data_IF_702884592630
#
_entry.id   IF_702884592630
#
_cell.length_a   1.000
_cell.length_b   1.000
_cell.length_c   1.000
_cell.angle_alpha   90.00
_cell.angle_beta   90.00
_cell.angle_gamma   90.00
#
_symmetry.space_group_name_H-M   'P 1'
#
loop_
_entity.id
_entity.type
_entity.pdbx_description
1 polymer ?
#
# COMPACT_ATOMS: atom_id res chain seq x y z
N UNK A 1 2.23 27.68 18.33
CA UNK A 1 1.95 27.69 17.00
C UNK A 1 2.81 26.62 15.91
N UNK A 2 3.31 25.32 16.86
CA UNK A 2 3.69 24.42 15.91
C UNK A 2 3.00 23.27 16.05
N UNK A 3 1.70 23.30 16.40
CA UNK A 3 1.38 21.75 16.78
C UNK A 3 0.55 21.52 15.30
N UNK A 4 0.06 22.68 14.56
CA UNK A 4 -0.57 22.42 14.12
C UNK A 4 -0.32 21.81 12.47
N UNK A 5 1.39 21.98 12.11
CA UNK A 5 2.34 21.71 11.23
C UNK A 5 2.38 20.14 11.41
N UNK A 6 2.87 19.79 12.44
CA UNK A 6 2.82 18.33 13.27
C UNK A 6 2.04 17.37 12.81
N UNK A 7 0.77 17.73 13.25
CA UNK A 7 -0.49 16.69 13.16
C UNK A 7 -0.75 16.73 11.37
N UNK A 8 -0.80 17.80 10.80
CA UNK A 8 -0.92 17.72 9.33
C UNK A 8 -0.01 16.67 8.30
N UNK A 9 1.77 16.81 9.28
CA UNK A 9 2.57 15.55 8.82
C UNK A 9 1.99 14.02 9.23
N UNK A 10 2.11 13.65 9.73
CA UNK A 10 1.30 12.92 10.64
C UNK A 10 0.36 12.07 10.05
N UNK A 11 -0.96 13.07 9.75
CA UNK A 11 -2.21 12.76 8.82
C UNK A 11 -1.87 11.88 7.74
N UNK A 12 -0.98 13.09 7.24
CA UNK A 12 -0.28 12.57 5.34
C UNK A 12 0.24 11.58 5.39
N UNK A 13 0.96 11.02 6.46
CA UNK A 13 1.73 9.85 6.53
C UNK A 13 0.98 8.87 6.83
N UNK A 14 0.11 8.71 7.26
CA UNK A 14 -1.09 7.35 7.86
C UNK A 14 -1.91 7.55 6.42
N UNK A 15 -2.58 8.83 5.02
CA UNK A 15 -2.98 8.60 4.53
C UNK A 15 -2.31 7.65 3.76
N UNK A 16 -0.81 8.06 3.50
CA UNK A 16 0.02 7.33 2.36
C UNK A 16 0.25 6.09 2.80
N UNK A 17 0.64 5.58 3.65
CA UNK A 17 0.62 4.29 4.46
C UNK A 17 -0.28 3.62 4.40
N UNK A 18 -1.81 3.93 4.08
CA UNK A 18 -2.93 3.82 4.08
C UNK A 18 -2.84 2.82 2.47
N UNK A 19 -2.32 4.14 1.89
CA UNK A 19 -2.15 3.81 0.05
C UNK A 19 -0.94 2.43 -0.08
N UNK A 20 -0.30 2.80 0.35
CA UNK A 20 0.84 1.61 0.16
C UNK A 20 0.73 0.12 0.36
N UNK A 21 -0.55 -0.19 1.75
CA UNK A 21 -0.59 -1.42 2.03
C UNK A 21 -2.01 -1.70 1.32
N UNK A 22 -2.74 -0.73 0.94
CA UNK A 22 -3.57 -1.55 -0.15
C UNK A 22 -3.61 -1.55 -1.02
N UNK A 23 -2.04 -0.73 -1.68
CA UNK A 23 -1.90 -1.33 -2.91
C UNK A 23 -1.19 -2.64 -2.88
N UNK A 24 -0.13 -3.05 -1.84
CA UNK A 24 0.38 -3.93 -1.09
C UNK A 24 -0.81 -5.13 -1.42
N UNK A 25 -1.40 -5.21 -0.65
CA UNK A 25 -2.85 -6.13 0.00
C UNK A 25 -3.57 -6.81 -1.26
N UNK A 26 -3.96 -5.10 -2.51
CA UNK A 26 -4.10 -5.92 -3.65
C UNK A 26 -3.26 -6.35 -4.72
N UNK A 27 -2.27 -6.23 -4.68
CA UNK A 27 -1.13 -7.01 -5.57
C UNK A 27 -0.93 -8.21 -4.98
N UNK A 28 -0.71 -8.77 -3.60
CA UNK A 28 -0.60 -9.96 -2.73
C UNK A 28 -1.83 -10.58 -3.26
N UNK A 29 -3.13 -10.40 -3.56
CA UNK A 29 -4.25 -11.03 -3.12
C UNK A 29 -4.47 -11.68 -5.07
N UNK A 30 -4.03 -10.83 -5.68
CA UNK A 30 -4.17 -10.72 -7.44
C UNK A 30 -3.02 -12.00 -8.06
N UNK A 31 -1.47 -11.79 -6.78
CA UNK A 31 -0.60 -13.42 -6.85
C UNK A 31 -1.16 -14.49 -6.56
N UNK A 32 -1.28 -14.78 -5.17
CA UNK A 32 -2.39 -15.68 -5.09
C UNK A 32 -3.02 -16.43 -5.93
N UNK A 33 -4.29 -15.83 -6.28
CA UNK A 33 -5.22 -16.25 -7.37
C UNK A 33 -5.02 -16.87 -8.37
N UNK A 34 -3.39 -16.39 -8.73
CA UNK A 34 -2.55 -17.21 -10.24
C UNK A 34 -1.86 -18.54 -9.68
N UNK A 35 -1.22 -17.93 -8.64
CA UNK A 35 -0.44 -19.03 -8.02
C UNK A 35 -0.96 -20.67 -7.81
N UNK A 36 -2.15 -20.48 -7.29
CA UNK A 36 -3.55 -21.72 -6.77
C UNK A 36 -3.36 -22.72 -7.81
N UNK A 37 -3.26 -22.49 -8.75
CA UNK A 37 -3.60 -23.41 -9.96
C UNK A 37 -4.87 -23.28 -10.09
N UNK A 38 -5.53 -22.38 -10.13
CA UNK A 38 -7.24 -22.31 -11.02
C UNK A 38 -7.29 -22.46 -12.39
N UNK A 39 -6.53 -23.74 -12.97
CA UNK A 39 -6.41 -23.70 -14.24
C UNK A 39 -7.93 -24.10 -14.73
N UNK A 40 -8.47 -22.65 -15.30
CA UNK A 40 -9.96 -22.30 -16.46
C UNK A 40 -10.13 -20.95 -16.76
N UNK A 41 -9.97 -20.54 -18.19
CA UNK A 41 -10.72 -20.40 -18.85
C UNK A 41 -11.51 -19.30 -18.71
N UNK A 42 -10.66 -17.92 -17.92
CA UNK A 42 -11.24 -16.62 -17.63
C UNK A 42 -11.43 -15.96 -18.31
N UNK A 43 -11.94 -15.79 -19.72
CA UNK A 43 -12.17 -14.45 -20.23
C UNK A 43 -12.77 -13.33 -19.78
N UNK A 44 -12.08 -13.16 -18.65
CA UNK A 44 -12.52 -11.75 -18.12
C UNK A 44 -10.82 -11.54 -17.59
N UNK A 45 -11.50 -10.03 -17.41
CA UNK A 45 -10.27 -9.07 -16.46
C UNK A 45 -9.68 -9.64 -15.39
N UNK A 46 -8.56 -9.71 -15.30
CA UNK A 46 -8.03 -10.31 -13.91
C UNK A 46 -8.22 -8.84 -12.88
N UNK A 47 -7.91 -9.21 -11.62
CA UNK A 47 -8.56 -8.47 -10.34
C UNK A 47 -7.24 -7.13 -10.86
N UNK A 48 -6.13 -7.54 -10.99
CA UNK A 48 -4.96 -6.48 -11.17
C UNK A 48 -5.60 -5.37 -12.36
N UNK A 49 -6.31 -6.50 -13.46
CA UNK A 49 -6.27 -5.30 -15.17
C UNK A 49 -7.93 -4.55 -14.32
N UNK A 50 -8.87 -5.30 -13.48
CA UNK A 50 -9.82 -4.37 -12.95
C UNK A 50 -9.32 -3.07 -12.01
N UNK A 51 -8.75 -3.42 -11.26
CA UNK A 51 -7.83 -2.20 -10.16
C UNK A 51 -7.04 -1.09 -11.65
N UNK A 52 -6.21 -1.27 -12.74
CA UNK A 52 -6.01 -0.71 -13.41
C UNK A 52 -6.79 0.30 -14.08
N UNK A 53 -8.02 -0.16 -14.43
CA UNK A 53 -9.19 0.17 -14.84
C UNK A 53 -9.55 1.32 -14.22
N UNK A 54 -9.74 0.71 -13.47
CA UNK A 54 -10.67 1.87 -11.98
C UNK A 54 -9.80 2.94 -11.77
N UNK A 55 -8.19 2.68 -11.02
CA UNK A 55 -7.49 3.81 -11.43
C UNK A 55 -7.30 4.64 -12.59
N UNK A 56 -6.93 4.06 -13.58
CA UNK A 56 -7.05 4.74 -14.66
C UNK A 56 -8.10 5.51 -15.52
N UNK A 57 -9.24 5.43 -14.84
CA UNK A 57 -10.71 5.66 -15.07
C UNK A 57 -10.82 7.00 -14.38
N UNK A 58 -10.73 6.89 -12.96
CA UNK A 58 -10.61 7.32 -11.66
C UNK A 58 -9.08 8.65 -11.48
N UNK A 59 -8.55 8.74 -12.71
CA UNK A 59 -7.12 9.57 -12.52
C UNK A 59 -7.49 10.86 -11.80
N UNK A 60 -8.65 12.22 -12.42
CA UNK A 60 -8.88 12.83 -12.38
C UNK A 60 -8.99 13.50 -11.11
N UNK A 61 -9.23 12.05 -10.00
CA UNK A 61 -9.81 12.35 -8.52
C UNK A 61 -8.38 12.06 -7.53
N UNK A 62 -7.68 11.25 -7.57
CA UNK A 62 -6.87 10.95 -7.21
C UNK A 62 -5.11 11.55 -7.52
N UNK A 63 -5.27 12.17 -8.38
CA UNK A 63 -3.58 12.13 -9.25
C UNK A 63 -2.89 12.96 -8.38
N UNK A 64 -3.53 14.02 -7.67
CA UNK A 64 -3.23 15.24 -6.72
C UNK A 64 -3.43 15.61 -5.46
N UNK A 65 -3.99 14.03 -5.00
CA UNK A 65 -4.62 14.11 -3.88
C UNK A 65 -4.39 12.76 -3.17
N UNK A 66 -3.43 12.44 -2.16
CA UNK A 66 -3.20 10.93 -1.23
C UNK A 66 -4.23 10.24 -0.56
N UNK A 67 -5.27 10.97 0.31
CA UNK A 67 -6.42 10.79 0.32
C UNK A 67 -7.46 10.39 -0.39
N UNK A 68 -7.62 10.95 -1.42
CA UNK A 68 -8.62 10.28 -2.62
C UNK A 68 -8.00 9.35 -3.09
N UNK A 69 -6.81 9.41 -3.20
CA UNK A 69 -6.19 7.77 -3.55
C UNK A 69 -6.27 7.21 -2.54
N UNK A 70 -6.32 7.13 -1.09
CA UNK A 70 -6.55 6.17 -0.42
C UNK A 70 -8.34 6.02 -0.65
N UNK A 71 -9.24 6.58 -0.87
CA UNK A 71 -10.71 6.33 -0.89
C UNK A 71 -10.86 5.03 -2.18
N UNK A 72 -9.95 5.85 -3.09
CA UNK A 72 -10.52 5.17 -4.69
C UNK A 72 -9.87 3.28 -4.37
N UNK A 73 -8.91 3.58 -3.46
CA UNK A 73 -8.06 2.41 -2.76
C UNK A 73 -8.99 1.12 -2.22
N UNK A 74 -9.46 1.99 -1.54
CA UNK A 74 -10.61 1.53 0.19
C UNK A 74 -12.06 1.09 -0.97
N UNK A 75 -12.62 1.65 -1.89
CA UNK A 75 -13.77 1.42 -2.84
C UNK A 75 -13.26 0.29 -3.63
N UNK A 76 -11.72 0.07 -4.44
CA UNK A 76 -11.52 -1.33 -5.20
C UNK A 76 -11.58 -2.21 -4.16
N UNK A 77 -10.33 -1.92 -3.04
CA UNK A 77 -10.67 -3.40 -2.07
C UNK A 77 -12.12 -4.23 -1.43
N UNK A 78 -13.34 -3.25 -1.68
CA UNK A 78 -14.23 -3.25 -1.15
C UNK A 78 -15.20 -3.73 -2.72
N UNK A 79 -14.96 -3.15 -3.94
CA UNK A 79 -15.36 -3.83 -4.89
C UNK A 79 -14.83 -5.28 -5.61
N UNK A 80 -13.59 -5.22 -5.49
CA UNK A 80 -13.00 -6.07 -6.30
C UNK A 80 -12.35 -7.74 -5.82
N UNK A 81 -12.77 -7.47 -4.14
CA UNK A 81 -13.01 -8.70 -3.13
C UNK A 81 -13.91 -9.43 -2.83
N UNK A 82 -14.48 -10.72 -2.54
CA UNK A 82 -15.50 -11.10 -1.78
C UNK A 82 -15.22 -10.64 -0.34
N UNK A 83 -14.34 -10.42 0.51
CA UNK A 83 -13.76 -10.14 1.67
C UNK A 83 -13.24 -8.91 2.24
N UNK A 84 -13.99 -8.28 0.97
CA UNK A 84 -13.20 -6.59 0.99
C UNK A 84 -12.87 -5.83 2.05
N UNK A 85 -13.95 -5.71 2.96
CA UNK A 85 -14.35 -5.04 4.31
C UNK A 85 -12.98 -5.63 5.25
N UNK A 86 -13.24 -7.03 5.08
CA UNK A 86 -11.77 -7.55 5.95
C UNK A 86 -10.65 -7.15 5.51
N UNK A 87 -10.15 -6.95 4.22
CA UNK A 87 -9.11 -6.76 3.75
C UNK A 87 -9.07 -4.87 4.07
N UNK A 88 -10.34 -3.97 4.20
CA UNK A 88 -10.13 -2.76 4.68
C UNK A 88 -9.30 -2.20 6.02
N UNK A 89 -10.73 -3.25 7.34
CA UNK A 89 -10.10 -3.39 8.43
C UNK A 89 -8.46 -3.68 8.64
N UNK A 90 -8.34 -4.98 7.68
CA UNK A 90 -6.74 -5.48 7.98
C UNK A 90 -5.78 -4.06 7.48
N UNK A 91 -5.81 -2.94 7.02
CA UNK A 91 -4.85 -2.00 6.32
C UNK A 91 -5.10 -1.05 7.71
N UNK A 92 -6.17 -0.93 7.99
CA UNK A 92 -6.31 -0.10 8.58
C UNK A 92 -5.78 -0.78 10.14
N UNK A 93 -5.49 -1.50 10.90
CA UNK A 93 -5.11 -2.35 11.61
C UNK A 93 -3.28 -2.12 11.44
N UNK A 94 -3.13 -2.00 10.29
CA UNK A 94 -1.42 -2.42 10.31
C UNK A 94 -0.87 -0.48 10.21
N UNK A 95 -1.57 0.19 9.57
CA UNK A 95 -1.77 1.66 10.03
C UNK A 95 -1.60 1.95 11.48
N UNK A 96 -2.66 1.51 12.09
CA UNK A 96 -2.54 2.22 13.72
C UNK A 96 -1.55 1.27 14.34
N UNK A 97 -1.12 -0.02 14.20
CA UNK A 97 -0.08 -0.57 14.75
C UNK A 97 1.36 0.27 14.28
N UNK A 98 1.69 0.81 13.22
CA UNK A 98 2.63 1.63 12.75
C UNK A 98 2.39 2.89 13.66
N UNK A 99 1.06 3.46 13.73
CA UNK A 99 0.86 4.33 14.68
C UNK A 99 1.92 4.72 15.85
N UNK A 100 1.81 3.18 16.33
CA UNK A 100 2.55 3.46 17.81
C UNK A 100 4.41 2.87 17.93
N UNK A 101 4.66 2.89 16.54
CA UNK A 101 6.22 2.61 16.45
C UNK A 101 6.57 4.30 16.08
N UNK A 102 7.90 4.07 16.13
CA UNK A 102 8.95 5.36 16.43
C UNK A 102 8.53 5.92 14.86
N UNK A 103 8.80 7.53 14.89
CA UNK A 103 9.05 7.87 13.29
C UNK A 103 10.06 7.17 12.24
N UNK A 104 11.04 6.95 12.48
CA UNK A 104 12.26 6.21 12.19
C UNK A 104 11.43 4.82 11.27
N UNK A 105 10.81 4.39 12.28
CA UNK A 105 9.98 2.89 12.09
C UNK A 105 9.31 2.78 10.87
N UNK A 106 8.10 3.91 10.98
CA UNK A 106 7.23 4.26 9.78
C UNK A 106 7.43 5.04 8.58
N UNK A 107 8.56 5.63 8.98
CA UNK A 107 9.24 6.23 7.32
C UNK A 107 10.39 4.79 6.47
N UNK A 108 10.78 4.14 7.75
CA UNK A 108 11.18 2.85 7.12
C UNK A 108 10.48 1.96 6.35
N UNK A 109 8.87 1.75 7.21
CA UNK A 109 8.27 1.05 6.44
C UNK A 109 7.84 1.16 4.83
N UNK A 110 7.62 2.52 4.65
CA UNK A 110 7.24 3.40 3.71
C UNK A 110 8.13 3.37 2.31
N UNK A 111 9.36 3.71 3.01
CA UNK A 111 10.11 3.67 2.03
C UNK A 111 10.87 1.87 1.21
N UNK A 112 10.36 1.29 2.41
CA UNK A 112 10.67 0.14 1.80
C UNK A 112 9.49 -1.00 1.39
N UNK A 113 8.21 -0.18 1.62
CA UNK A 113 7.20 -0.84 0.35
C UNK A 113 6.98 0.67 -0.70
N UNK A 114 7.46 1.38 -0.50
CA UNK A 114 8.15 2.00 -2.19
C UNK A 114 8.98 1.15 -2.97
N UNK A 115 9.81 0.72 -2.23
CA UNK A 115 10.83 -0.03 -3.26
C UNK A 115 10.51 -1.16 -3.35
N UNK A 116 9.75 -1.90 -2.60
CA UNK A 116 8.94 -3.15 -3.20
C UNK A 116 8.36 -3.05 -4.45
N UNK A 117 6.87 -2.28 -4.46
CA UNK A 117 6.11 -1.48 -5.33
C UNK A 117 6.46 -1.13 -6.49
N UNK A 118 7.97 -0.25 -6.59
CA UNK A 118 8.65 0.01 -7.81
C UNK A 118 9.25 -1.02 -8.22
N UNK A 119 9.83 -2.01 -7.43
CA UNK A 119 10.49 -3.07 -8.31
C UNK A 119 9.43 -4.15 -8.68
N UNK A 120 8.77 -3.94 -8.35
CA UNK A 120 7.10 -5.12 -9.23
C UNK A 120 6.88 -4.33 -10.39
N UNK A 121 6.97 -2.75 -10.95
CA UNK A 121 6.81 -2.19 -11.80
C UNK A 121 7.69 -2.76 -12.82
N UNK A 122 9.09 -2.02 -12.54
CA UNK A 122 10.34 -1.86 -13.32
C UNK A 122 10.87 -3.27 -13.25
N UNK A 123 11.21 -3.67 -14.46
CA UNK A 123 12.28 -5.07 -14.75
C UNK A 123 13.73 -4.67 -14.38
N UNK A 124 13.88 -2.43 -13.86
CA UNK A 124 15.07 -2.33 -13.91
C UNK A 124 15.06 -1.72 -12.09
N UNK A 125 15.96 -2.68 -11.83
CA UNK A 125 16.43 -2.22 -10.65
C UNK A 125 16.65 -0.69 -10.34
N UNK A 126 16.07 0.21 -9.95
CA UNK A 126 16.01 1.78 -8.99
C UNK A 126 16.74 1.29 -7.91
N UNK A 127 18.26 0.32 -7.75
CA UNK A 127 18.60 0.62 -6.85
C UNK A 127 18.52 2.06 -5.57
N UNK A 128 17.22 2.14 -5.15
CA UNK A 128 17.08 3.61 -4.19
C UNK A 128 18.31 3.04 -2.95
N UNK A 129 19.58 3.92 -3.34
CA UNK A 129 20.86 3.55 -2.56
C UNK A 129 20.50 4.49 -1.15
N UNK A 130 19.09 3.83 -0.53
CA UNK A 130 19.19 4.17 0.52
C UNK A 130 19.38 3.15 1.27
N UNK A 131 20.24 3.32 2.70
CA UNK A 131 20.91 2.22 3.29
C UNK A 131 19.75 1.03 4.23
N UNK A 132 18.60 1.37 3.96
CA UNK A 132 17.53 0.52 4.62
C UNK A 132 17.29 -0.91 3.94
N UNK A 133 18.10 -1.73 4.27
CA UNK A 133 18.05 -3.60 3.93
C UNK A 133 16.57 -3.68 5.01
N UNK A 134 15.80 -5.11 4.82
CA UNK A 134 14.75 -5.63 5.19
C UNK A 134 15.24 -5.56 6.75
N UNK A 135 16.58 -6.28 7.40
CA UNK A 135 17.67 -6.17 8.33
C UNK A 135 17.74 -4.85 9.17
N UNK A 136 17.62 -3.68 8.19
CA UNK A 136 17.73 -2.77 9.20
C UNK A 136 17.05 -2.15 9.31
N UNK A 137 15.36 -2.20 9.20
CA UNK A 137 13.94 -2.37 9.63
C UNK A 137 14.10 -3.35 10.91
N UNK A 138 14.17 -4.64 10.68
CA UNK A 138 14.01 -5.63 11.98
C UNK A 138 14.95 -5.10 13.24
N UNK A 139 15.66 -4.63 12.94
CA UNK A 139 16.81 -3.88 13.97
C UNK A 139 16.45 -2.67 14.84
N UNK A 140 15.67 -1.29 14.25
CA UNK A 140 14.86 -0.80 14.46
C UNK A 140 13.88 -0.63 15.21
N UNK A 141 13.17 -1.79 14.82
CA UNK A 141 12.31 -2.62 15.28
C UNK A 141 12.05 -3.31 17.27
N UNK A 142 13.54 -3.25 17.76
CA UNK A 142 13.76 -3.74 18.81
C UNK A 142 13.44 -2.57 19.78
N UNK A 143 12.23 -2.74 20.63
CA UNK A 143 11.86 -1.83 21.57
C UNK A 143 12.60 -1.97 22.93
N UNK A 144 12.92 -0.51 23.78
CA UNK A 144 13.10 -0.32 25.41
C UNK A 144 12.05 -0.42 26.08
#
# INVERSE_FOLDING_TARGET
MASSSSQNIMEWEEELLSCLFSLSVLIQDSISVLSDGASTTANGPSTLDGLEIYLRSSQDMWMNSVYNLRIVLFESLAGLFEDGASKMNYVTDLVQVLGTLSLEARQGVEKCLLNLLNSLGDNKKLVVDDCWTPDSLLSSMHGH
#
